data_IF_385448762276
#
_entry.id   IF_385448762276
#
_cell.length_a   1.000
_cell.length_b   1.000
_cell.length_c   1.000
_cell.angle_alpha   90.00
_cell.angle_beta   90.00
_cell.angle_gamma   90.00
#
_symmetry.space_group_name_H-M   'P 1'
#
loop_
_entity.id
_entity.type
_entity.pdbx_description
1 polymer ?
#
# COMPACT_ATOMS: atom_id res chain seq x y z
N UNK A 1 13.35 -58.05 -34.98
CA UNK A 1 12.93 -56.37 -34.95
C UNK A 1 11.90 -56.75 -33.97
N UNK A 2 12.20 -56.16 -32.78
CA UNK A 2 10.77 -56.11 -31.80
C UNK A 2 11.07 -54.32 -31.45
N UNK A 3 9.25 -53.60 -32.14
CA UNK A 3 8.90 -52.72 -31.79
C UNK A 3 8.91 -52.46 -30.58
N UNK A 4 9.94 -51.59 -29.92
CA UNK A 4 9.64 -50.80 -28.80
C UNK A 4 8.44 -49.93 -28.96
N UNK A 5 7.20 -49.52 -28.07
CA UNK A 5 6.16 -49.26 -27.30
C UNK A 5 6.91 -48.46 -26.52
N UNK A 6 7.00 -47.00 -27.34
CA UNK A 6 7.16 -45.69 -26.59
C UNK A 6 6.00 -45.85 -25.41
N UNK A 7 5.79 -46.11 -24.50
CA UNK A 7 5.23 -45.50 -23.51
C UNK A 7 5.05 -44.66 -22.92
N UNK A 8 3.96 -43.93 -23.28
CA UNK A 8 4.34 -42.66 -23.12
C UNK A 8 3.27 -42.32 -21.84
N UNK A 9 4.13 -42.40 -20.76
CA UNK A 9 3.40 -42.68 -19.20
C UNK A 9 3.57 -40.59 -18.92
N UNK A 10 1.71 -40.40 -19.42
CA UNK A 10 1.59 -39.69 -18.70
C UNK A 10 1.01 -39.24 -17.39
N UNK A 11 2.86 -39.49 -16.58
CA UNK A 11 3.24 -39.28 -14.97
C UNK A 11 2.94 -37.63 -15.34
N UNK A 12 1.37 -37.24 -14.85
CA UNK A 12 1.21 -35.76 -14.44
C UNK A 12 2.01 -35.22 -13.76
N UNK A 13 3.02 -34.10 -14.48
CA UNK A 13 4.44 -33.38 -13.84
C UNK A 13 4.01 -32.51 -12.56
N UNK A 14 4.43 -33.61 -11.90
CA UNK A 14 4.11 -32.94 -10.43
C UNK A 14 4.67 -31.81 -9.92
N UNK A 15 5.86 -30.88 -11.14
CA UNK A 15 6.35 -29.96 -11.48
C UNK A 15 5.57 -28.49 -11.61
N UNK A 16 4.11 -29.15 -12.12
CA UNK A 16 3.59 -27.64 -12.90
C UNK A 16 2.54 -27.61 -11.66
N UNK A 17 2.05 -28.65 -11.03
CA UNK A 17 1.04 -28.34 -10.13
C UNK A 17 1.95 -27.58 -9.07
N UNK A 18 3.04 -27.71 -8.71
CA UNK A 18 3.76 -27.23 -7.71
C UNK A 18 4.11 -25.80 -8.25
N UNK A 19 4.48 -25.54 -9.18
CA UNK A 19 4.39 -24.59 -9.74
C UNK A 19 3.02 -23.09 -9.83
N UNK A 20 2.51 -23.91 -9.89
CA UNK A 20 0.95 -23.39 -9.87
C UNK A 20 0.14 -22.63 -8.28
N UNK A 21 0.80 -23.97 -7.41
CA UNK A 21 1.11 -23.36 -6.49
C UNK A 21 1.81 -21.93 -6.00
N UNK A 22 2.60 -22.16 -6.48
CA UNK A 22 3.73 -21.31 -5.73
C UNK A 22 3.48 -19.82 -6.56
N UNK A 23 2.63 -20.16 -7.73
CA UNK A 23 2.36 -18.52 -8.01
C UNK A 23 1.27 -17.86 -7.53
N UNK A 24 -0.01 -18.58 -6.89
CA UNK A 24 -0.90 -18.54 -6.11
C UNK A 24 -0.58 -17.83 -4.50
N UNK A 25 1.05 -18.35 -4.15
CA UNK A 25 1.53 -18.02 -3.08
C UNK A 25 2.05 -16.82 -3.31
N UNK A 26 2.81 -16.63 -4.28
CA UNK A 26 2.80 -15.08 -4.45
C UNK A 26 2.23 -14.18 -4.86
N UNK A 27 0.99 -14.51 -5.61
CA UNK A 27 -0.14 -13.90 -5.59
C UNK A 27 -0.85 -13.47 -3.90
N UNK A 28 -1.11 -14.44 -3.59
CA UNK A 28 -1.50 -14.05 -2.08
C UNK A 28 -0.68 -13.13 -0.95
N UNK A 29 0.41 -13.66 -1.43
CA UNK A 29 1.52 -12.61 -0.31
C UNK A 29 1.50 -11.32 -0.82
N UNK A 30 1.44 -10.76 -2.45
CA UNK A 30 1.46 -9.51 -2.91
C UNK A 30 0.11 -8.91 -2.91
N UNK A 31 -1.04 -9.35 -2.91
CA UNK A 31 -2.35 -8.98 -2.33
C UNK A 31 -2.10 -8.46 -0.96
N UNK A 32 -1.59 -9.22 -0.31
CA UNK A 32 -1.72 -8.76 1.60
C UNK A 32 -0.57 -7.50 1.49
N UNK A 33 0.73 -7.11 0.76
CA UNK A 33 1.36 -6.95 0.62
C UNK A 33 0.66 -5.03 0.23
N UNK A 34 0.08 -5.31 -0.94
CA UNK A 34 -0.59 -4.34 -1.41
C UNK A 34 -1.82 -3.07 -0.35
N UNK A 35 -2.35 -4.40 0.40
CA UNK A 35 -3.41 -3.68 1.19
C UNK A 35 -2.79 -3.24 2.34
N UNK A 36 -1.37 -3.69 3.14
CA UNK A 36 -0.64 -3.44 4.12
C UNK A 36 -0.06 -1.65 3.65
N UNK A 37 0.29 -1.71 2.32
CA UNK A 37 0.73 -0.39 1.62
C UNK A 37 -0.24 0.56 1.82
N UNK A 38 -1.20 0.25 1.09
CA UNK A 38 -2.29 1.02 1.19
C UNK A 38 -3.24 1.49 2.46
N UNK A 39 -3.60 0.77 3.46
CA UNK A 39 -3.55 1.17 4.59
C UNK A 39 -2.76 2.10 5.12
N UNK A 40 -1.60 1.89 4.69
CA UNK A 40 -0.28 2.08 5.71
C UNK A 40 0.08 3.82 5.05
N UNK A 41 0.04 3.52 3.67
CA UNK A 41 0.40 4.88 2.76
C UNK A 41 -1.36 5.71 3.20
N UNK A 42 -2.30 5.43 3.30
CA UNK A 42 -3.76 6.11 3.66
C UNK A 42 -3.86 6.44 4.75
N UNK A 43 -3.17 6.00 5.38
CA UNK A 43 -3.53 5.95 7.18
C UNK A 43 -3.19 7.49 7.97
N UNK A 44 -3.40 7.63 8.95
CA UNK A 44 -2.75 9.23 9.61
C UNK A 44 -1.51 9.07 10.21
N UNK A 45 -0.19 8.07 9.50
CA UNK A 45 0.93 8.05 10.16
C UNK A 45 1.87 7.72 9.48
N UNK A 46 1.24 7.83 7.96
CA UNK A 46 2.45 7.87 6.61
C UNK A 46 3.77 7.00 7.05
N UNK A 47 3.61 5.34 6.79
CA UNK A 47 4.50 4.94 6.87
C UNK A 47 5.74 5.15 6.11
N UNK A 48 7.32 5.13 6.35
CA UNK A 48 8.49 5.61 5.59
C UNK A 48 8.05 4.13 4.50
N UNK A 49 7.65 4.64 2.90
CA UNK A 49 7.33 3.48 1.91
C UNK A 49 8.26 2.55 1.72
N UNK A 50 9.96 3.02 2.19
CA UNK A 50 10.67 2.06 2.22
C UNK A 50 10.49 0.80 3.23
N UNK A 51 10.11 0.87 4.20
CA UNK A 51 9.94 -0.85 4.61
C UNK A 51 8.83 -1.62 4.33
N UNK A 52 7.54 -0.74 3.86
CA UNK A 52 6.59 -1.82 3.33
C UNK A 52 7.27 -2.13 1.58
N UNK A 53 7.88 -1.60 1.12
CA UNK A 53 8.30 -2.39 -0.08
C UNK A 53 9.35 -3.61 -0.02
N UNK A 54 10.19 -3.67 0.87
CA UNK A 54 11.00 -4.73 1.84
C UNK A 54 9.60 -5.88 2.15
N UNK A 55 8.97 -5.29 2.58
CA UNK A 55 7.80 -6.24 3.56
C UNK A 55 7.35 -6.63 2.31
N UNK A 56 6.75 -6.20 1.49
CA UNK A 56 5.90 -6.61 0.27
C UNK A 56 6.41 -7.78 -0.72
N UNK A 57 8.31 -7.71 -0.98
CA UNK A 57 9.26 -8.16 -1.60
C UNK A 57 8.73 -9.92 -0.36
N UNK A 58 9.32 -9.51 0.22
CA UNK A 58 9.47 -10.72 1.25
C UNK A 58 7.79 -11.26 1.48
N UNK A 59 6.94 -10.73 1.68
CA UNK A 59 5.75 -11.44 1.85
C UNK A 59 5.42 -11.96 0.22
N UNK A 60 5.50 -11.83 -0.83
CA UNK A 60 5.53 -12.34 -2.42
C UNK A 60 6.52 -13.57 -2.65
N UNK A 61 7.76 -13.10 -2.15
CA UNK A 61 8.82 -14.34 -2.15
C UNK A 61 8.42 -15.45 -1.37
N UNK A 62 8.82 -15.06 -0.20
CA UNK A 62 8.01 -15.96 1.12
C UNK A 62 6.94 -16.51 0.72
N UNK A 63 5.94 -15.94 0.16
CA UNK A 63 4.32 -17.08 -0.21
C UNK A 63 4.44 -18.00 -1.08
N UNK A 64 5.38 -17.36 -2.02
CA UNK A 64 5.80 -18.28 -3.54
C UNK A 64 6.88 -19.82 -3.43
N UNK A 65 7.65 -19.62 -2.13
CA UNK A 65 8.59 -20.54 -1.40
C UNK A 65 7.67 -21.37 -1.13
N UNK A 66 6.37 -20.65 0.17
CA UNK A 66 6.22 -21.45 1.11
C UNK A 66 4.66 -22.56 0.06
N UNK A 67 4.69 -22.14 -0.88
CA UNK A 67 3.63 -22.88 -1.76
C UNK A 67 4.58 -24.00 -2.53
N UNK A 68 5.36 -24.27 -2.96
CA UNK A 68 6.69 -25.10 -3.61
C UNK A 68 6.99 -24.40 -4.83
N UNK A 69 6.72 -22.93 -5.14
CA UNK A 69 7.42 -22.12 -6.06
C UNK A 69 9.32 -22.56 -6.01
N UNK A 70 9.80 -22.59 -6.96
CA UNK A 70 11.47 -23.09 -7.11
C UNK A 70 11.71 -22.08 -8.49
N UNK A 71 12.86 -22.03 -8.40
CA UNK A 71 13.96 -21.40 -9.70
C UNK A 71 13.77 -20.07 -10.08
N UNK A 72 14.08 -19.83 -11.02
CA UNK A 72 14.48 -18.17 -11.39
C UNK A 72 13.37 -18.03 -12.07
N UNK A 73 12.67 -18.57 -13.07
CA UNK A 73 11.19 -17.93 -13.28
C UNK A 73 10.54 -17.95 -12.45
N UNK A 74 10.15 -18.95 -11.51
CA UNK A 74 9.05 -18.07 -10.37
C UNK A 74 9.61 -16.98 -9.39
N UNK A 75 10.78 -17.16 -9.28
CA UNK A 75 11.67 -15.62 -8.63
C UNK A 75 11.17 -14.34 -9.59
N UNK A 76 11.47 -14.45 -10.93
CA UNK A 76 10.89 -13.11 -11.33
C UNK A 76 9.98 -12.99 -11.40
N UNK A 77 8.66 -14.35 -11.47
CA UNK A 77 7.32 -14.03 -11.36
C UNK A 77 6.67 -13.03 -10.17
N UNK A 78 7.46 -13.62 -9.18
CA UNK A 78 7.11 -13.65 -7.89
C UNK A 78 7.52 -11.88 -7.36
N UNK A 79 8.69 -11.25 -7.64
CA UNK A 79 9.51 -10.12 -8.19
C UNK A 79 8.14 -8.75 -9.09
N UNK A 80 7.74 -9.48 -9.99
CA UNK A 80 7.29 -8.38 -10.56
C UNK A 80 5.86 -8.79 -10.45
N UNK A 81 5.30 -9.40 -9.36
CA UNK A 81 4.14 -9.12 -8.33
C UNK A 81 4.06 -8.42 -7.35
N UNK A 82 5.30 -8.11 -6.93
CA UNK A 82 5.62 -7.75 -5.47
C UNK A 82 5.57 -6.26 -5.95
N UNK A 83 6.25 -5.42 -7.92
CA UNK A 83 6.10 -4.23 -8.05
C UNK A 83 4.37 -3.96 -8.11
N UNK A 84 3.87 -4.79 -9.16
CA UNK A 84 2.54 -4.93 -8.92
C UNK A 84 1.70 -4.25 -7.85
N UNK A 85 1.81 -4.98 -6.79
CA UNK A 85 1.70 -4.84 -5.62
C UNK A 85 1.67 -3.35 -4.77
N UNK A 86 3.41 -3.43 -5.39
CA UNK A 86 3.19 -1.79 -4.98
C UNK A 86 2.41 -0.63 -5.72
N UNK A 87 2.39 -0.22 -6.84
CA UNK A 87 1.73 0.18 -7.67
C UNK A 87 0.22 0.18 -6.90
N UNK A 88 -0.10 -1.52 -7.12
CA UNK A 88 -1.72 -0.93 -6.79
C UNK A 88 -1.90 -0.96 -5.25
N UNK A 89 -1.26 -1.20 -4.56
CA UNK A 89 -1.11 -0.58 -3.01
C UNK A 89 -0.89 0.96 -2.98
N UNK A 90 -0.36 1.73 -3.91
CA UNK A 90 -0.62 3.26 -3.91
C UNK A 90 -1.91 3.46 -4.77
N UNK A 91 -2.55 2.80 -5.21
CA UNK A 91 -3.54 3.52 -5.56
C UNK A 91 -4.86 3.44 -4.64
N UNK A 92 -4.66 2.07 -4.12
CA UNK A 92 -5.45 1.60 -3.00
C UNK A 92 -5.30 3.18 -1.81
N UNK A 93 -4.08 2.99 -1.51
CA UNK A 93 -3.82 4.27 -0.84
C UNK A 93 -3.95 5.20 -0.87
N UNK A 94 -3.92 5.94 -2.08
CA UNK A 94 -4.83 7.16 -2.55
C UNK A 94 -6.28 7.04 -2.86
N UNK A 95 -6.73 6.05 -2.58
CA UNK A 95 -8.27 5.83 -3.13
C UNK A 95 -9.05 6.65 -1.52
N UNK A 96 -7.92 5.53 -0.57
CA UNK A 96 -8.54 5.74 0.82
C UNK A 96 -8.24 6.94 1.13
N UNK A 97 -7.67 7.72 0.94
CA UNK A 97 -7.49 9.13 1.16
C UNK A 97 -8.67 9.87 0.70
N UNK A 98 -9.21 9.55 -0.61
CA UNK A 98 -9.84 10.61 -1.42
C UNK A 98 -11.37 10.19 -0.60
N UNK A 99 -11.29 8.64 -0.17
CA UNK A 99 -12.88 7.97 0.29
C UNK A 99 -13.08 8.50 1.98
N UNK A 100 -11.83 8.61 2.70
CA UNK A 100 -12.21 8.77 4.00
C UNK A 100 -12.48 10.21 4.44
N UNK A 101 -13.35 9.86 5.52
CA UNK A 101 -13.55 11.14 5.91
C UNK A 101 -12.32 11.83 6.87
N UNK A 102 -11.91 13.24 6.79
CA UNK A 102 -10.89 13.74 7.42
C UNK A 102 -10.99 13.56 8.81
N UNK A 103 -10.75 13.18 9.29
CA UNK A 103 -10.47 13.12 11.49
C UNK A 103 -10.05 14.26 11.89
N UNK A 104 -10.02 14.61 13.00
CA UNK A 104 -9.46 16.01 13.72
C UNK A 104 -7.81 15.68 13.39
N UNK A 105 -6.92 14.92 13.71
CA UNK A 105 -5.82 14.60 13.56
C UNK A 105 -5.15 15.39 11.80
N UNK A 106 -6.16 15.32 11.07
CA UNK A 106 -5.79 15.21 9.65
C UNK A 106 -5.88 16.55 9.52
N UNK A 107 -7.25 17.05 10.05
CA UNK A 107 -6.84 18.63 10.00
C UNK A 107 -6.56 19.65 11.05
N UNK A 108 -6.46 19.16 12.17
CA UNK A 108 -5.36 19.59 13.39
C UNK A 108 -3.90 19.84 11.92
N UNK A 109 -3.35 19.19 11.37
CA UNK A 109 -2.39 19.30 10.46
C UNK A 109 -2.49 20.14 9.50
N UNK A 110 -3.83 20.29 8.94
CA UNK A 110 -3.65 21.20 7.53
C UNK A 110 -4.13 22.44 8.51
N UNK A 111 -4.68 22.76 10.00
CA UNK A 111 -4.56 23.66 10.39
C UNK A 111 -3.62 24.22 10.98
N UNK A 112 -2.24 23.84 11.01
CA UNK A 112 -0.98 23.68 11.90
C UNK A 112 -0.09 24.08 10.20
N UNK A 113 -0.45 23.41 9.29
CA UNK A 113 0.61 23.86 8.36
C UNK A 113 -0.26 25.53 7.42
N UNK A 114 -1.35 25.89 7.47
CA UNK A 114 -1.87 26.90 7.62
C UNK A 114 -1.45 27.99 8.52
N UNK A 115 -1.46 27.42 9.52
CA UNK A 115 -1.30 28.38 10.71
C UNK A 115 0.32 29.24 10.71
N UNK A 116 1.44 28.10 9.84
CA UNK A 116 3.05 28.98 9.74
C UNK A 116 2.63 29.82 8.29
N UNK A 117 1.94 29.59 7.43
CA UNK A 117 1.51 30.44 6.58
C UNK A 117 0.79 31.74 6.35
N UNK A 118 -0.27 31.62 7.31
CA UNK A 118 -1.60 32.72 7.48
C UNK A 118 -1.51 32.47 9.04
N UNK A 119 -1.17 32.98 10.06
CA UNK A 119 -1.49 33.19 11.43
C UNK A 119 -2.97 34.06 11.63
N UNK A 120 -3.49 33.25 12.60
CA UNK A 120 -4.36 34.09 12.79
C UNK A 120 -4.49 35.01 13.97
N UNK A 121 -4.24 36.22 13.37
CA UNK A 121 -4.20 37.86 14.55
C UNK A 121 -4.86 38.92 14.18
N UNK A 122 -4.85 39.73 15.19
CA UNK A 122 -5.74 40.52 15.11
C UNK A 122 -6.08 41.62 14.25
N UNK A 123 -5.15 41.76 13.43
CA UNK A 123 -5.80 42.02 12.18
C UNK A 123 -6.44 41.29 11.52
N UNK A 124 -6.62 39.61 10.92
CA UNK A 124 -7.43 39.02 10.68
C UNK A 124 -9.15 38.76 11.76
N UNK A 125 -8.77 38.80 12.26
CA UNK A 125 -10.14 38.94 13.52
C UNK A 125 -10.97 40.37 13.45
N UNK A 126 -10.25 41.27 13.07
CA UNK A 126 -11.06 42.63 12.05
C UNK A 126 -11.40 42.43 11.14
N UNK A 127 -10.86 41.61 10.19
CA UNK A 127 -10.71 41.47 8.73
C UNK A 127 -12.70 40.71 8.84
N UNK A 128 -12.31 39.16 9.82
CA UNK A 128 -13.60 38.73 9.69
C UNK A 128 -14.57 39.77 9.95
N UNK A 129 -14.66 40.54 11.24
CA UNK A 129 -15.33 41.16 11.71
C UNK A 129 -16.27 42.22 10.58
N UNK A 130 -15.03 42.76 9.66
CA UNK A 130 -16.24 43.42 8.55
C UNK A 130 -16.72 42.37 7.79
N UNK A 131 -16.30 41.55 7.28
CA UNK A 131 -16.81 39.89 6.68
C UNK A 131 -17.89 40.03 6.71
N UNK A 132 -18.51 39.73 8.49
CA UNK A 132 -20.15 39.40 9.09
C UNK A 132 -20.98 40.58 8.88
N UNK A 133 -20.23 41.94 8.71
CA UNK A 133 -21.26 43.11 8.69
C UNK A 133 -21.67 43.22 7.27
N UNK A 134 -20.38 43.09 6.24
CA UNK A 134 -20.96 43.05 4.85
C UNK A 134 -21.62 41.89 4.35
N UNK A 135 -21.55 40.77 5.00
CA UNK A 135 -22.50 39.48 4.21
C UNK A 135 -23.96 39.53 5.11
N UNK A 136 -24.16 39.90 5.60
CA UNK A 136 -25.63 40.46 6.41
C UNK A 136 -26.74 41.64 5.38
N UNK A 137 -25.77 42.36 4.53
CA UNK A 137 -26.34 43.22 3.86
C UNK A 137 -25.92 42.87 2.18
N UNK A 138 -25.12 41.64 2.41
CA UNK A 138 -25.08 41.28 0.77
C UNK A 138 -26.54 40.27 0.29
N UNK A 139 -26.78 40.35 -0.94
CA UNK A 139 -27.97 40.08 -1.39
C UNK A 139 -27.90 38.59 -2.32
N UNK A 140 -28.72 37.25 -1.98
CA UNK A 140 -28.29 36.65 -2.71
C UNK A 140 -27.75 36.49 -4.13
N UNK A 141 -28.60 37.36 -5.28
CA UNK A 141 -27.47 37.41 -6.31
C UNK A 141 -26.22 37.96 -6.38
N UNK A 142 -25.50 38.63 -5.23
CA UNK A 142 -24.23 38.87 -4.86
C UNK A 142 -23.19 38.14 -4.33
N UNK A 143 -23.90 37.19 -4.14
CA UNK A 143 -22.69 36.08 -3.17
C UNK A 143 -21.73 35.64 -3.88
N UNK A 144 -21.84 35.19 -5.11
CA UNK A 144 -19.71 35.18 -5.65
C UNK A 144 -19.22 36.03 -5.78
N UNK A 145 -19.32 37.41 -5.65
CA UNK A 145 -19.20 38.56 -5.66
C UNK A 145 -18.43 38.68 -4.37
N UNK A 146 -19.13 38.73 -3.29
CA UNK A 146 -18.55 38.29 -1.90
C UNK A 146 -17.94 36.99 -1.54
N UNK A 147 -17.80 36.02 -2.32
CA UNK A 147 -16.47 35.18 -2.01
C UNK A 147 -15.10 35.22 -2.77
N UNK A 148 -15.40 36.03 -3.80
CA UNK A 148 -14.44 36.67 -4.66
C UNK A 148 -13.55 37.29 -3.75
N UNK A 149 -14.26 38.86 -3.41
CA UNK A 149 -13.79 39.74 -2.66
C UNK A 149 -13.03 39.32 -0.94
N UNK A 150 -13.56 37.84 -0.45
CA UNK A 150 -13.51 38.20 0.79
C UNK A 150 -12.24 36.55 0.45
N UNK A 151 -11.96 36.19 -0.84
CA UNK A 151 -10.99 35.02 -0.36
C UNK A 151 -11.53 33.94 -0.20
N UNK A 152 -12.64 33.53 -0.16
CA UNK A 152 -13.48 32.39 0.13
C UNK A 152 -13.27 31.22 -0.71
N UNK A 153 -12.83 31.32 -2.17
CA UNK A 153 -12.16 31.08 -3.20
C UNK A 153 -10.90 29.98 -2.67
N UNK A 154 -11.56 28.64 -3.10
CA UNK A 154 -10.66 27.75 -2.31
C UNK A 154 -9.35 27.31 -4.15
N UNK A 155 -9.79 27.35 -5.19
CA UNK A 155 -8.71 26.94 -5.87
C UNK A 155 -7.98 28.74 -6.73
N UNK A 156 -7.75 28.93 -7.80
CA UNK A 156 -6.80 29.85 -7.88
C UNK A 156 -7.60 31.28 -8.05
N UNK A 157 -7.55 32.39 -8.02
CA UNK A 157 -7.57 33.75 -7.32
C UNK A 157 -8.68 34.28 -9.04
N UNK A 158 -8.42 33.77 -9.95
CA UNK A 158 -8.86 34.31 -11.46
C UNK A 158 -9.60 33.48 -12.21
N UNK A 159 -10.45 32.65 -11.51
CA UNK A 159 -11.36 31.71 -11.92
C UNK A 159 -12.96 31.80 -11.58
N UNK A 160 -13.99 31.42 -11.87
CA UNK A 160 -15.28 32.00 -11.51
C UNK A 160 -15.22 30.88 -10.26
N UNK A 161 -16.49 31.28 -9.64
CA UNK A 161 -16.78 30.68 -8.32
C UNK A 161 -17.32 29.27 -8.88
N UNK A 162 -16.82 27.95 -8.18
CA UNK A 162 -17.41 26.54 -8.59
C UNK A 162 -18.42 26.43 -7.76
N UNK A 163 -19.00 25.65 -8.35
CA UNK A 163 -20.28 24.57 -7.63
C UNK A 163 -20.06 24.24 -6.32
N UNK A 164 -18.87 24.15 -6.40
CA UNK A 164 -18.28 23.49 -5.39
C UNK A 164 -17.69 24.37 -3.71
N UNK A 165 -17.63 25.51 -4.25
CA UNK A 165 -17.20 26.60 -3.49
C UNK A 165 -18.47 27.13 -2.86
N UNK A 166 -19.42 27.48 -3.56
CA UNK A 166 -21.04 27.89 -3.26
C UNK A 166 -21.64 26.82 -2.33
N UNK A 167 -21.06 25.35 -2.49
CA UNK A 167 -21.82 24.41 -1.70
C UNK A 167 -20.89 24.35 -0.48
N UNK A 168 -19.39 24.45 -0.63
CA UNK A 168 -18.71 25.01 0.77
C UNK A 168 -19.19 26.63 1.92
N UNK A 169 -19.10 27.23 0.74
CA UNK A 169 -19.88 28.68 1.37
C UNK A 169 -21.03 28.83 2.09
N UNK A 170 -22.50 27.88 1.43
CA UNK A 170 -23.57 28.10 1.81
C UNK A 170 -23.72 26.91 3.32
N UNK A 171 -23.08 25.40 3.12
CA UNK A 171 -23.14 24.44 3.83
C UNK A 171 -21.56 24.59 5.35
N UNK A 172 -20.68 25.92 5.41
CA UNK A 172 -19.50 25.33 6.08
C UNK A 172 -19.60 27.03 6.79
N UNK A 173 -19.37 27.73 5.63
CA UNK A 173 -19.00 28.98 6.08
C UNK A 173 -20.11 30.53 6.15
N UNK A 174 -21.39 29.86 5.74
CA UNK A 174 -22.31 31.02 5.73
C UNK A 174 -23.31 31.09 7.21
N UNK A 175 -23.40 29.17 7.68
CA UNK A 175 -23.83 29.55 8.76
C UNK A 175 -23.09 30.28 10.36
N UNK A 176 -21.94 30.18 10.37
CA UNK A 176 -21.11 31.29 11.13
C UNK A 176 -21.50 32.38 10.72
N UNK A 177 -21.12 32.76 9.48
CA UNK A 177 -21.20 34.38 9.39
C UNK A 177 -23.06 35.13 9.82
N UNK A 178 -23.67 34.06 9.71
CA UNK A 178 -24.97 34.25 9.77
C UNK A 178 -25.48 34.21 11.81
N UNK A 179 -24.69 33.40 12.49
CA UNK A 179 -24.50 32.99 14.02
C UNK A 179 -23.56 34.29 14.28
N UNK A 180 -22.60 34.72 14.10
CA UNK A 180 -21.64 35.60 14.27
C UNK A 180 -22.34 37.25 13.64
N UNK A 181 -23.20 37.64 13.52
CA UNK A 181 -23.68 38.70 12.80
C UNK A 181 -24.69 39.47 14.02
N UNK A 182 -25.37 38.28 14.65
CA UNK A 182 -26.35 38.11 15.87
C UNK A 182 -25.56 38.45 17.31
N UNK A 183 -24.30 37.30 17.43
CA UNK A 183 -23.21 38.35 18.28
C UNK A 183 -21.82 37.79 17.91
N UNK A 184 -21.22 38.67 17.95
CA UNK A 184 -19.21 38.25 17.48
C UNK A 184 -18.70 37.20 18.75
N UNK A 185 -18.24 36.48 17.77
CA UNK A 185 -17.72 35.53 18.58
C UNK A 185 -16.21 36.17 19.41
N UNK A 186 -15.64 35.44 20.36
CA UNK A 186 -14.38 35.85 21.10
C UNK A 186 -13.43 35.29 19.93
N UNK A 187 -12.08 35.94 20.17
CA UNK A 187 -11.09 35.94 18.91
C UNK A 187 -10.78 34.18 19.23
N UNK A 188 -10.56 33.67 20.40
CA UNK A 188 -10.13 32.12 20.42
C UNK A 188 -11.95 31.02 19.64
N UNK A 189 -12.55 31.65 19.71
CA UNK A 189 -13.60 30.52 19.38
C UNK A 189 -13.60 31.16 17.64
N UNK A 190 -13.23 32.35 16.98
CA UNK A 190 -13.36 32.90 15.62
C UNK A 190 -12.05 31.91 15.04
N UNK A 191 -10.86 32.18 16.00
CA UNK A 191 -9.62 31.31 15.26
C UNK A 191 -9.73 29.93 15.01
N UNK A 192 -10.68 29.45 16.03
CA UNK A 192 -10.60 27.36 15.87
C UNK A 192 -12.04 27.19 14.69
N UNK A 193 -13.04 28.45 14.60
CA UNK A 193 -14.02 28.11 13.28
C UNK A 193 -13.27 28.39 12.27
N UNK A 194 -12.25 29.30 12.22
CA UNK A 194 -11.71 29.76 10.81
C UNK A 194 -10.98 28.84 10.51
N UNK A 195 -10.49 27.65 11.31
CA UNK A 195 -9.32 26.40 10.99
C UNK A 195 -10.58 25.67 10.23
N UNK A 196 -11.84 25.50 11.09
CA UNK A 196 -12.12 23.96 10.76
C UNK A 196 -13.06 24.30 9.28
N UNK A 197 -13.50 25.48 9.28
CA UNK A 197 -14.00 25.99 7.78
C UNK A 197 -12.98 25.95 6.86
N UNK A 198 -11.70 26.04 7.05
CA UNK A 198 -10.41 26.17 5.79
C UNK A 198 -10.23 24.95 5.94
N UNK A 199 -10.34 23.70 6.81
CA UNK A 199 -9.60 22.58 6.26
C UNK A 199 -10.92 21.75 6.13
N UNK A 200 -12.18 22.31 5.68
CA UNK A 200 -13.47 21.90 5.73
C UNK A 200 -12.99 21.83 4.29
N UNK A 201 -13.04 23.17 3.92
CA UNK A 201 -13.22 23.78 2.34
C UNK A 201 -11.92 22.92 1.58
N UNK A 202 -10.81 22.66 2.53
CA UNK A 202 -9.36 22.07 1.52
C UNK A 202 -9.72 20.45 1.44
N UNK A 203 -10.50 20.54 2.26
CA UNK A 203 -11.04 18.61 2.34
C UNK A 203 -11.89 18.33 0.80
N UNK A 204 -12.55 19.29 0.73
CA UNK A 204 -13.66 19.31 -0.28
C UNK A 204 -13.30 19.31 -1.41
N UNK A 205 -12.22 20.57 -1.38
CA UNK A 205 -11.63 20.95 -2.59
C UNK A 205 -11.13 20.48 -3.45
N UNK A 206 -10.05 19.48 -2.46
CA UNK A 206 -9.29 18.18 -2.72
C UNK A 206 -9.92 17.46 -3.27
N UNK A 207 -10.67 16.83 -2.70
CA UNK A 207 -11.80 15.80 -3.45
C UNK A 207 -12.24 15.68 -4.62
N UNK A 208 -12.65 17.01 -4.77
CA UNK A 208 -13.12 17.32 -5.95
C UNK A 208 -12.34 17.61 -7.31
N UNK A 209 -10.95 18.47 -7.23
CA UNK A 209 -10.30 18.56 -8.12
C UNK A 209 -9.43 17.75 -7.96
N UNK A 210 -8.93 17.22 -7.14
CA UNK A 210 -7.29 16.30 -7.11
C UNK A 210 -8.22 15.08 -7.84
N UNK A 211 -7.77 14.34 -8.89
CA UNK A 211 -7.89 13.40 -9.73
C UNK A 211 -6.91 12.25 -8.88
N UNK A 212 -7.48 11.08 -8.56
CA UNK A 212 -6.98 9.74 -7.70
C UNK A 212 -5.57 9.63 -8.42
N UNK A 213 -4.79 9.38 -9.72
CA UNK A 213 -3.95 9.47 -10.07
C UNK A 213 -2.82 10.40 -9.67
N UNK A 214 -2.90 11.34 -9.38
CA UNK A 214 -2.38 12.71 -9.30
C UNK A 214 -1.51 11.70 -7.44
N UNK A 215 -2.49 11.56 -7.02
CA UNK A 215 -2.41 11.46 -4.93
C UNK A 215 -1.64 10.12 -5.55
N UNK A 216 -1.65 9.08 -6.61
CA UNK A 216 -1.51 7.95 -6.31
C UNK A 216 0.39 8.28 -7.54
N UNK A 217 0.29 9.72 -7.94
CA UNK A 217 2.03 9.67 -8.35
C UNK A 217 2.88 10.54 -7.76
N UNK A 218 3.06 11.02 -6.62
CA UNK A 218 4.17 11.24 -6.13
C UNK A 218 5.53 10.43 -6.77
N UNK A 219 6.23 11.53 -7.34
CA UNK A 219 7.73 10.81 -7.91
C UNK A 219 7.77 10.07 -7.38
N UNK A 220 8.46 8.35 -8.45
CA UNK A 220 9.47 7.27 -7.67
C UNK A 220 10.73 8.13 -7.60
N UNK A 221 10.79 8.93 -6.28
CA UNK A 221 11.84 9.20 -6.15
C UNK A 221 12.84 7.91 -5.99
N UNK A 222 14.21 8.07 -6.44
CA UNK A 222 15.43 7.49 -6.11
C UNK A 222 15.43 6.64 -5.19
N UNK A 223 14.71 6.44 -4.08
CA UNK A 223 14.71 5.92 -2.64
C UNK A 223 13.64 5.01 -2.81
N UNK A 224 12.34 5.08 -3.39
CA UNK A 224 11.19 4.48 -3.89
C UNK A 224 11.63 3.19 -4.92
N UNK A 225 12.34 3.90 -6.07
CA UNK A 225 12.72 2.63 -7.18
C UNK A 225 13.93 1.89 -6.08
N UNK A 226 15.11 2.34 -5.70
CA UNK A 226 15.66 1.24 -4.85
C UNK A 226 15.28 0.52 -3.94
N UNK A 227 14.38 0.95 -3.56
CA UNK A 227 13.27 -0.19 -1.94
C UNK A 227 12.56 -1.17 -3.16
N UNK A 228 11.78 -0.81 -4.26
CA UNK A 228 11.22 -1.48 -5.17
C UNK A 228 12.23 -2.45 -5.64
N UNK A 229 13.45 -2.00 -6.40
CA UNK A 229 14.47 -2.91 -6.96
C UNK A 229 14.69 -4.20 -5.23
N UNK A 230 15.33 -3.36 -3.86
CA UNK A 230 15.60 -4.31 -2.76
C UNK A 230 14.31 -5.57 -2.33
N UNK A 231 12.92 -4.68 -2.55
CA UNK A 231 12.12 -5.62 -2.42
C UNK A 231 12.32 -6.84 -3.40
N UNK A 232 12.03 -6.37 -4.73
CA UNK A 232 12.27 -7.58 -5.85
C UNK A 232 13.67 -8.85 -5.47
N UNK A 233 14.61 -8.00 -5.24
CA UNK A 233 15.98 -8.67 -4.97
C UNK A 233 15.89 -9.96 -3.42
N UNK A 234 15.31 -9.11 -2.88
CA UNK A 234 14.06 -10.17 -1.54
C UNK A 234 13.34 -11.33 -1.97
N UNK A 235 12.83 -10.85 -2.79
CA UNK A 235 11.86 -11.75 -3.35
C UNK A 235 12.58 -13.03 -3.71
N UNK A 236 13.65 -12.70 -4.85
CA UNK A 236 14.72 -13.40 -5.50
C UNK A 236 15.36 -14.41 -4.67
N UNK A 237 16.05 -13.34 -3.90
CA UNK A 237 16.93 -14.02 -2.89
C UNK A 237 16.23 -15.20 -2.14
N UNK A 238 15.17 -15.34 -1.65
CA UNK A 238 14.16 -16.29 -0.65
C UNK A 238 13.59 -17.42 -1.81
N UNK A 239 12.99 -17.03 -2.95
CA UNK A 239 12.92 -18.20 -3.90
C UNK A 239 14.19 -19.07 -3.86
N UNK A 240 15.36 -18.20 -3.85
CA UNK A 240 16.59 -19.18 -4.84
C UNK A 240 17.03 -20.00 -3.45
N UNK A 241 17.19 -18.97 -2.32
CA UNK A 241 17.77 -20.04 -1.12
C UNK A 241 16.98 -21.32 -0.65
N UNK A 242 15.33 -21.28 -1.04
CA UNK A 242 15.03 -21.98 -0.60
C UNK A 242 14.88 -22.91 -1.65
N UNK A 243 15.18 -23.19 -2.80
CA UNK A 243 15.16 -23.67 -3.91
C UNK A 243 16.84 -24.41 -3.65
N UNK A 244 17.55 -23.45 -3.41
CA UNK A 244 18.94 -24.40 -2.84
C UNK A 244 19.13 -26.10 -2.25
N UNK A 245 18.57 -25.06 -0.52
CA UNK A 245 18.11 -26.01 0.29
C UNK A 245 17.19 -27.06 -0.16
N UNK A 246 16.19 -26.82 -1.18
CA UNK A 246 15.90 -28.12 -0.94
C UNK A 246 16.64 -29.12 -2.06
N UNK A 247 17.56 -28.23 -3.01
CA UNK A 247 18.34 -29.67 -3.90
C UNK A 247 19.32 -29.89 -2.64
N UNK A 248 20.09 -29.09 -1.64
CA UNK A 248 21.07 -29.96 -1.15
C UNK A 248 20.13 -30.98 -0.29
N UNK A 249 19.10 -31.17 0.15
CA UNK A 249 18.96 -31.65 0.75
C UNK A 249 18.45 -33.45 0.39
N UNK A 250 18.00 -33.26 -1.09
CA UNK A 250 17.79 -34.15 -1.95
C UNK A 250 18.98 -35.02 -1.87
N UNK A 251 19.89 -34.23 -2.74
CA UNK A 251 21.56 -34.88 -2.46
C UNK A 251 22.01 -35.69 -1.68
N UNK A 252 21.68 -34.89 -0.30
CA UNK A 252 21.88 -35.49 1.12
C UNK A 252 20.80 -36.67 1.22
N UNK A 253 20.00 -36.81 0.96
CA UNK A 253 18.74 -38.11 1.10
C UNK A 253 19.08 -39.05 -0.23
N UNK A 254 19.63 -38.64 -1.10
CA UNK A 254 20.18 -39.82 -2.30
C UNK A 254 21.21 -40.62 -1.79
N UNK A 255 22.33 -39.42 -1.20
CA UNK A 255 23.75 -40.08 -0.49
C UNK A 255 23.75 -40.99 0.86
N UNK A 256 22.67 -40.81 1.80
CA UNK A 256 22.44 -41.58 2.92
C UNK A 256 21.31 -42.92 2.29
N UNK A 257 21.16 -42.52 1.18
CA UNK A 257 20.08 -44.30 0.37
C UNK A 257 20.88 -45.26 -0.16
N UNK A 258 22.09 -44.24 -0.93
CA UNK A 258 23.16 -45.07 -1.48
C UNK A 258 24.12 -45.38 -0.31
N UNK A 259 24.59 -45.01 1.01
CA UNK A 259 25.16 -45.43 1.85
C UNK A 259 24.69 -47.12 2.78
N UNK A 260 23.28 -46.93 2.76
CA UNK A 260 22.14 -47.74 3.34
C UNK A 260 22.62 -48.98 2.37
N UNK A 261 21.93 -48.53 0.81
CA UNK A 261 22.51 -49.92 0.03
C UNK A 261 23.62 -50.61 0.09
N UNK A 262 24.39 -49.97 -0.12
CA UNK A 262 25.94 -50.65 -0.01
C UNK A 262 26.44 -51.08 1.24
N UNK A 263 25.85 -50.94 2.59
CA UNK A 263 25.68 -51.49 3.98
C UNK A 263 24.97 -53.35 3.70
N UNK A 264 24.43 -53.73 3.10
CA UNK A 264 23.96 -55.02 2.50
C UNK A 264 24.81 -55.76 3.28
N UNK A 265 24.43 -56.90 4.56
CA UNK A 265 25.35 -57.81 4.72
C UNK A 265 26.28 -58.61 4.15
N UNK A 266 26.83 -59.03 4.59
CA UNK A 266 28.33 -59.70 3.52
C UNK A 266 27.08 -61.00 4.21
N UNK A 267 27.32 -62.21 3.01
CA UNK A 267 26.13 -63.34 3.39
C UNK A 267 26.62 -63.96 4.31
N UNK A 268 26.07 -64.35 5.57
CA UNK A 268 26.43 -65.36 6.29
C UNK A 268 27.10 -66.41 5.72
N UNK A 269 28.82 -66.51 6.43
CA UNK A 269 29.56 -67.78 5.39
C UNK A 269 28.60 -69.19 6.10
N UNK A 270 28.20 -70.06 5.45
CA UNK A 270 28.17 -71.40 5.50
C UNK A 270 28.41 -72.06 6.81
N UNK A 271 27.72 -72.39 7.65
CA UNK A 271 27.95 -73.62 9.07
C UNK A 271 29.28 -74.11 8.44
N UNK A 272 30.39 -74.64 8.44
CA UNK A 272 31.09 -75.61 8.26
C UNK A 272 30.71 -76.98 8.87
N UNK A 273 30.84 -77.99 7.71
CA UNK A 273 30.02 -79.37 7.94
C UNK A 273 30.84 -80.02 9.49
N UNK A 274 29.88 -80.07 10.57
CA UNK A 274 30.34 -81.05 12.07
C UNK A 274 30.85 -82.45 11.28
N UNK A 275 32.05 -83.16 11.72
CA UNK A 275 31.95 -84.25 11.61
C UNK A 275 31.05 -85.09 12.82
N UNK A 276 30.47 -85.80 12.07
CA UNK A 276 29.68 -86.40 13.08
C UNK A 276 30.69 -87.86 13.17
N UNK A 277 30.88 -88.10 14.55
CA UNK A 277 32.07 -89.54 15.47
C UNK A 277 30.85 -90.60 15.68
N UNK A 278 31.30 -91.43 15.10
CA UNK A 278 30.52 -93.03 15.30
C UNK A 278 30.75 -93.12 17.16
N UNK A 279 29.19 -93.88 17.67
CA UNK A 279 29.44 -94.85 18.31
C UNK A 279 28.43 -95.61 17.71
#
# INVERSE_FOLDING_TARGET
MTRVEEGHTTDGIPGARMQIFGLLGALLGALLGALIWGLGFGGPGAMEGSWVALLVGALSGGGCALLGGRGMKMALLAGGLAVVAMLGGRVLGAWILLNREWGWKDRQTIAASALRHHPFVDVTYDRMLRQIGEFKETPPDQLESFIVRWGYELGERDHQVSSVELEHFNGDVAPYLKAWASQPPRQSDAREAYYDIYARGYERHFKATTPLWQIARPPLDFVDLLFALSGLVVAVAIVETVTEKARMAREAAERAARQKAERKPLPKGKPAPTKQGEA
#
